data_IF_383273401769
#
_entry.id   IF_383273401769
#
_cell.length_a   1.000
_cell.length_b   1.000
_cell.length_c   1.000
_cell.angle_alpha   90.00
_cell.angle_beta   90.00
_cell.angle_gamma   90.00
#
_symmetry.space_group_name_H-M   'P 1'
#
loop_
_entity.id
_entity.type
_entity.pdbx_description
1 polymer ?
#
# COMPACT_ATOMS: atom_id res chain seq x y z
N UNK A 1 50.35 44.05 -48.70
CA UNK A 1 50.59 44.27 -47.37
C UNK A 1 50.18 42.74 -47.14
N UNK A 2 51.22 42.03 -46.80
CA UNK A 2 52.30 41.64 -45.57
C UNK A 2 52.04 40.72 -44.81
N UNK A 3 52.53 39.63 -45.00
CA UNK A 3 53.67 38.19 -44.59
C UNK A 3 53.07 37.96 -43.09
N UNK A 4 53.12 37.34 -42.35
CA UNK A 4 54.07 35.99 -43.12
C UNK A 4 53.52 34.88 -42.08
N UNK A 5 54.06 33.45 -42.45
CA UNK A 5 55.39 32.99 -42.58
C UNK A 5 55.92 32.15 -41.24
N UNK A 6 55.65 31.10 -41.03
CA UNK A 6 56.92 30.33 -40.75
C UNK A 6 56.75 29.24 -39.98
N UNK A 7 56.59 27.49 -40.77
CA UNK A 7 57.67 26.94 -40.61
C UNK A 7 58.17 26.66 -39.49
N UNK A 8 59.18 25.50 -38.65
CA UNK A 8 58.71 23.85 -39.06
C UNK A 8 59.87 23.20 -37.89
N UNK A 9 59.95 21.95 -37.98
CA UNK A 9 61.26 21.07 -37.58
C UNK A 9 60.68 20.10 -36.14
N UNK A 10 60.80 18.72 -36.50
CA UNK A 10 61.46 17.88 -36.59
C UNK A 10 61.95 16.89 -35.68
N UNK A 11 61.88 15.86 -35.62
CA UNK A 11 62.97 14.56 -35.45
C UNK A 11 62.84 14.35 -33.51
N UNK A 12 62.64 12.96 -33.62
CA UNK A 12 62.98 11.67 -33.09
C UNK A 12 64.18 11.64 -31.64
N UNK A 13 63.54 10.87 -30.93
CA UNK A 13 64.85 10.21 -30.44
C UNK A 13 64.25 8.27 -29.42
N UNK A 14 64.27 8.17 -30.11
CA UNK A 14 64.80 6.47 -29.34
C UNK A 14 64.35 6.06 -27.38
N UNK A 15 63.34 4.79 -27.29
CA UNK A 15 63.66 3.58 -26.51
C UNK A 15 63.60 3.38 -24.99
N UNK A 16 63.31 3.23 -24.55
CA UNK A 16 63.31 2.29 -23.68
C UNK A 16 62.57 1.85 -22.48
N UNK A 17 62.36 0.45 -22.06
CA UNK A 17 60.81 0.13 -21.15
C UNK A 17 62.00 0.51 -19.80
N UNK A 18 60.97 0.69 -18.48
CA UNK A 18 60.46 0.79 -17.30
C UNK A 18 58.88 0.60 -16.68
N UNK A 19 58.66 -0.75 -16.24
CA UNK A 19 57.68 -0.89 -14.68
C UNK A 19 58.05 0.18 -13.80
N UNK A 20 56.60 0.44 -13.56
CA UNK A 20 55.90 0.81 -12.02
C UNK A 20 55.19 1.72 -12.23
N UNK A 21 53.81 0.87 -11.06
CA UNK A 21 52.67 1.76 -11.42
C UNK A 21 52.42 2.75 -10.99
N UNK A 22 51.31 4.14 -11.29
CA UNK A 22 50.45 4.14 -10.56
C UNK A 22 49.19 4.12 -10.71
N UNK A 23 47.89 3.56 -9.93
CA UNK A 23 46.86 4.13 -9.49
C UNK A 23 46.07 4.97 -10.19
N UNK A 24 45.14 4.40 -10.66
CA UNK A 24 43.52 5.01 -10.58
C UNK A 24 42.21 4.50 -11.72
N UNK A 25 41.15 4.21 -10.79
CA UNK A 25 39.58 3.94 -12.14
C UNK A 25 39.27 2.65 -12.31
N UNK A 26 38.43 1.72 -11.44
CA UNK A 26 37.02 2.02 -11.20
C UNK A 26 36.49 1.43 -12.87
N UNK A 27 35.76 0.47 -11.73
CA UNK A 27 34.35 -0.05 -13.09
C UNK A 27 34.02 -1.02 -11.84
N UNK A 28 33.61 -0.08 -10.15
CA UNK A 28 32.30 -1.49 -9.71
C UNK A 28 31.14 -0.96 -10.17
N UNK A 29 30.36 -1.53 -10.54
CA UNK A 29 28.81 -1.80 -10.78
C UNK A 29 28.34 -1.81 -9.71
N UNK A 30 27.98 -0.47 -9.11
CA UNK A 30 26.94 -0.64 -8.06
C UNK A 30 25.29 -1.61 -8.40
N UNK A 31 25.34 -2.69 -8.23
CA UNK A 31 23.59 -2.95 -7.91
C UNK A 31 23.24 -2.09 -6.90
N UNK A 32 22.72 -0.67 -7.02
CA UNK A 32 21.60 -0.37 -5.71
C UNK A 32 20.46 -1.37 -6.00
N UNK A 33 20.63 -2.06 -5.13
CA UNK A 33 19.66 -3.04 -4.20
C UNK A 33 19.13 -2.29 -3.14
N UNK A 34 18.73 -0.96 -2.81
CA UNK A 34 18.00 -0.25 -2.36
C UNK A 34 17.17 -1.15 -1.29
N UNK A 35 17.94 -2.00 -0.75
CA UNK A 35 16.97 -2.09 0.74
C UNK A 35 16.67 -1.25 1.65
N UNK A 36 15.67 -1.07 2.04
CA UNK A 36 14.56 0.12 2.65
C UNK A 36 14.85 -0.56 4.01
N UNK A 37 15.42 0.58 4.87
CA UNK A 37 15.04 0.68 6.38
C UNK A 37 13.99 -0.07 6.20
N UNK A 38 14.18 -0.83 7.37
CA UNK A 38 12.21 -1.79 8.17
C UNK A 38 12.06 -0.41 9.07
N UNK A 39 10.65 -0.34 8.75
CA UNK A 39 9.91 0.37 8.75
C UNK A 39 9.56 0.07 10.33
N UNK A 40 9.51 0.65 11.65
CA UNK A 40 9.59 0.63 12.80
C UNK A 40 8.23 0.65 13.00
N UNK A 41 7.22 -0.16 12.80
CA UNK A 41 6.43 -0.74 13.25
C UNK A 41 6.23 -1.13 14.44
N UNK A 42 5.53 -1.05 15.41
CA UNK A 42 5.62 -2.38 16.57
C UNK A 42 4.79 -3.40 15.99
N UNK A 43 4.98 -4.73 16.19
CA UNK A 43 4.46 -6.03 16.33
C UNK A 43 4.16 -6.95 17.24
N UNK A 44 2.68 -6.94 17.43
CA UNK A 44 1.66 -7.95 18.48
C UNK A 44 2.91 -8.92 18.80
N UNK A 45 3.57 -9.52 20.17
CA UNK A 45 3.88 -10.62 20.96
C UNK A 45 2.46 -11.50 21.09
N UNK A 46 1.13 -11.29 20.91
CA UNK A 46 0.35 -11.88 21.02
C UNK A 46 0.23 -12.50 22.55
N UNK A 47 0.59 -11.71 23.47
CA UNK A 47 0.51 -11.52 25.36
C UNK A 47 -0.44 -10.64 25.68
N UNK A 48 -1.30 -10.26 24.88
CA UNK A 48 -2.42 -9.17 24.80
C UNK A 48 -3.34 -9.99 25.36
N UNK A 49 -4.72 -10.25 26.19
CA UNK A 49 -5.42 -11.03 26.98
C UNK A 49 -7.01 -10.25 26.45
N UNK A 50 -6.82 -8.60 26.79
CA UNK A 50 -7.68 -7.42 27.01
C UNK A 50 -8.40 -7.13 25.66
N UNK A 51 -9.11 -6.43 25.23
CA UNK A 51 -9.59 -5.44 24.18
C UNK A 51 -8.70 -3.91 24.72
N UNK A 52 -8.22 -3.13 23.50
CA UNK A 52 -7.56 -1.82 24.30
C UNK A 52 -9.40 -1.38 24.20
N UNK A 53 -8.63 0.40 24.35
CA UNK A 53 -9.63 1.35 24.58
C UNK A 53 -10.41 1.81 23.77
N UNK A 54 -10.67 1.42 22.10
CA UNK A 54 -11.46 1.19 20.98
C UNK A 54 -11.50 -0.22 20.75
N UNK A 55 -11.99 -0.90 21.74
CA UNK A 55 -12.61 -2.61 21.55
C UNK A 55 -11.78 -3.13 20.23
N UNK A 56 -10.40 -2.78 19.99
CA UNK A 56 -9.95 -3.69 19.08
C UNK A 56 -9.39 -5.09 20.02
N UNK A 57 -9.82 -6.30 19.61
CA UNK A 57 -9.59 -7.47 20.50
C UNK A 57 -7.60 -7.77 20.05
N UNK A 58 -7.17 -8.61 21.34
CA UNK A 58 -5.74 -8.75 21.26
C UNK A 58 -5.31 -9.28 19.58
N UNK A 59 -4.50 -8.57 19.06
CA UNK A 59 -3.79 -8.63 18.08
C UNK A 59 -2.90 -9.66 18.23
N UNK A 60 -2.79 -11.00 17.20
CA UNK A 60 -2.05 -12.01 16.96
C UNK A 60 -0.50 -12.24 16.75
N UNK A 61 0.23 -12.66 17.32
CA UNK A 61 1.48 -12.51 17.26
C UNK A 61 1.97 -12.52 15.40
N UNK A 62 3.18 -11.73 15.77
CA UNK A 62 3.69 -11.35 14.27
C UNK A 62 3.00 -10.27 13.74
N UNK A 63 1.51 -9.99 14.15
CA UNK A 63 0.95 -8.83 13.44
C UNK A 63 1.05 -7.47 13.50
N UNK A 64 0.95 -6.46 12.91
CA UNK A 64 1.15 -4.93 13.41
C UNK A 64 -0.16 -4.87 13.82
N UNK A 65 0.60 -3.99 15.22
CA UNK A 65 -0.50 -3.24 16.16
C UNK A 65 -1.10 -2.08 15.55
N UNK A 66 -2.48 -1.66 16.35
CA UNK A 66 -2.58 -0.26 15.37
C UNK A 66 -1.97 1.16 16.13
N UNK A 67 -2.16 2.13 15.83
CA UNK A 67 -1.34 2.47 15.96
C UNK A 67 -2.52 4.52 15.99
N UNK A 68 -2.39 5.16 16.80
CA UNK A 68 -3.48 6.31 16.99
C UNK A 68 -3.27 6.96 15.76
N UNK A 69 -3.79 7.81 15.18
CA UNK A 69 -3.89 8.33 13.63
C UNK A 69 -3.35 9.70 14.10
N UNK A 70 -3.71 10.23 14.74
CA UNK A 70 -3.26 11.72 15.72
C UNK A 70 -2.17 11.76 15.82
N UNK A 71 -1.38 10.91 16.27
CA UNK A 71 0.17 11.04 16.27
C UNK A 71 0.77 10.36 15.49
N UNK A 72 0.49 10.05 14.03
CA UNK A 72 1.15 9.83 13.10
C UNK A 72 1.89 11.10 12.04
N UNK A 73 3.36 10.74 11.84
CA UNK A 73 3.44 12.03 11.51
C UNK A 73 4.05 11.27 9.97
N UNK A 74 3.51 11.89 8.61
CA UNK A 74 3.91 11.76 7.72
C UNK A 74 4.89 11.89 7.06
N UNK A 75 5.89 11.35 6.42
CA UNK A 75 7.48 11.57 5.93
C UNK A 75 7.35 11.67 4.39
N UNK A 76 6.92 12.87 4.00
CA UNK A 76 6.74 13.03 2.86
C UNK A 76 8.23 12.90 1.47
N UNK A 77 8.94 12.45 2.43
CA UNK A 77 10.49 12.71 2.15
C UNK A 77 10.91 10.64 1.31
N UNK A 78 9.93 10.39 1.95
CA UNK A 78 10.15 8.94 1.86
C UNK A 78 8.68 8.36 1.44
N UNK A 79 9.24 7.94 0.33
CA UNK A 79 8.06 6.39 -0.13
C UNK A 79 8.33 5.29 -0.30
N UNK A 80 7.25 4.75 -0.45
CA UNK A 80 7.09 3.22 -0.54
C UNK A 80 5.75 2.80 -1.40
N UNK A 81 6.00 1.43 -1.63
CA UNK A 81 4.91 0.91 -2.87
C UNK A 81 4.03 -0.49 -2.13
N UNK A 82 3.15 -0.26 -2.10
CA UNK A 82 1.77 -1.46 -2.04
C UNK A 82 1.61 -2.17 -3.18
N UNK A 83 0.62 -2.92 -2.88
CA UNK A 83 -0.19 -3.72 -4.47
C UNK A 83 -1.48 -3.27 -3.66
N UNK A 84 -2.77 -2.51 -4.08
CA UNK A 84 -3.97 -2.36 -3.95
C UNK A 84 -5.17 -2.60 -4.74
N UNK A 85 -6.14 -3.07 -4.38
CA UNK A 85 -7.36 -3.57 -5.35
C UNK A 85 -8.50 -3.70 -4.92
N UNK A 86 -9.50 -3.37 -5.14
CA UNK A 86 -11.20 -3.21 -4.18
C UNK A 86 -12.06 -3.91 -5.44
N UNK A 87 -12.72 -5.34 -5.01
CA UNK A 87 -13.51 -6.02 -5.51
C UNK A 87 -14.55 -6.02 -4.98
N UNK A 88 -16.23 -6.40 -5.42
CA UNK A 88 -17.07 -6.89 -5.47
C UNK A 88 -17.43 -8.17 -5.58
N UNK A 89 -17.16 -9.25 -5.97
CA UNK A 89 -17.51 -10.40 -6.63
C UNK A 89 -18.11 -11.24 -6.18
N UNK A 90 -18.54 -10.81 -4.31
CA UNK A 90 -19.06 -11.60 -3.75
C UNK A 90 -20.41 -11.74 -4.37
N UNK A 91 -20.92 -10.64 -4.32
CA UNK A 91 -21.93 -9.63 -5.28
C UNK A 91 -22.87 -10.56 -6.33
N UNK A 92 -21.90 -11.27 -7.20
CA UNK A 92 -22.23 -11.87 -8.29
C UNK A 92 -22.81 -13.21 -7.79
N UNK A 93 -22.80 -13.78 -6.53
CA UNK A 93 -23.44 -14.81 -5.99
C UNK A 93 -24.22 -14.87 -5.24
N UNK A 94 -24.46 -13.75 -5.34
CA UNK A 94 -26.04 -12.37 -4.11
C UNK A 94 -26.33 -11.49 -5.03
N UNK A 95 -27.19 -11.88 -6.34
CA UNK A 95 -27.56 -10.42 -6.72
C UNK A 95 -29.39 -10.71 -6.62
N UNK A 96 -29.42 -11.77 -5.94
CA UNK A 96 -30.92 -11.85 -5.64
C UNK A 96 -31.42 -10.78 -4.02
N UNK A 97 -29.91 -10.46 -3.20
CA UNK A 97 -30.19 -9.55 -2.25
C UNK A 97 -29.73 -8.33 -2.46
N UNK A 98 -29.25 -7.57 -3.55
CA UNK A 98 -28.58 -6.68 -4.02
C UNK A 98 -29.93 -5.57 -4.21
N UNK A 99 -29.91 -4.65 -3.67
CA UNK A 99 -30.52 -3.48 -4.43
C UNK A 99 -30.73 -3.03 -5.62
N UNK A 100 -32.16 -3.60 -6.42
CA UNK A 100 -32.14 -4.24 -7.71
C UNK A 100 -31.43 -2.30 -8.83
N UNK A 101 -31.46 -1.53 -7.33
CA UNK A 101 -31.42 0.22 -8.23
C UNK A 101 -29.46 -0.26 -8.69
N UNK A 102 -28.81 -1.11 -7.88
CA UNK A 102 -27.07 -1.05 -8.16
C UNK A 102 -26.54 -1.74 -9.02
N UNK A 103 -27.43 -2.95 -9.92
CA UNK A 103 -27.16 -3.92 -10.67
C UNK A 103 -26.23 -3.53 -11.48
N UNK A 104 -26.09 -2.33 -12.32
CA UNK A 104 -25.17 -1.44 -12.89
C UNK A 104 -24.02 -1.35 -12.68
N UNK A 105 -23.84 -0.72 -11.65
CA UNK A 105 -22.54 -0.62 -10.76
C UNK A 105 -21.60 -2.09 -10.67
N UNK A 106 -21.95 -3.16 -10.49
CA UNK A 106 -21.60 -3.96 -10.47
C UNK A 106 -20.92 -4.81 -11.74
N UNK A 107 -19.13 -4.52 -11.47
CA UNK A 107 -18.75 -4.87 -12.88
C UNK A 107 -19.11 -6.52 -13.16
N UNK A 108 -18.79 -7.08 -14.14
CA UNK A 108 -19.16 -8.56 -14.79
C UNK A 108 -18.25 -9.24 -14.33
N UNK A 109 -17.13 -9.25 -14.11
CA UNK A 109 -16.23 -9.77 -13.53
C UNK A 109 -15.80 -9.46 -11.31
N UNK A 110 -16.78 -8.61 -10.84
CA UNK A 110 -16.61 -8.07 -9.82
C UNK A 110 -15.40 -7.17 -9.30
N UNK A 111 -14.35 -6.97 -10.36
CA UNK A 111 -13.46 -6.06 -10.28
C UNK A 111 -13.63 -4.39 -10.44
N UNK A 112 -13.92 -3.85 -9.51
CA UNK A 112 -13.90 -2.66 -9.38
C UNK A 112 -12.25 -1.81 -10.05
N UNK A 113 -11.35 -2.22 -9.12
CA UNK A 113 -10.37 -1.58 -9.15
C UNK A 113 -8.94 -3.39 -9.56
N UNK A 114 -8.44 -3.65 -10.13
CA UNK A 114 -7.57 -4.47 -10.79
C UNK A 114 -5.98 -4.03 -9.70
N UNK A 115 -5.60 -5.25 -9.05
CA UNK A 115 -4.00 -5.34 -8.46
C UNK A 115 -2.96 -4.17 -9.08
N UNK A 116 -3.15 -3.01 -8.37
CA UNK A 116 -2.20 -1.90 -8.92
C UNK A 116 -0.95 -1.46 -8.04
N UNK A 117 -0.06 -1.14 -8.47
CA UNK A 117 1.09 -0.85 -7.24
C UNK A 117 1.13 0.50 -7.05
N UNK A 118 0.85 1.31 -5.90
CA UNK A 118 0.58 2.41 -5.25
C UNK A 118 1.54 2.82 -4.90
N UNK A 119 2.04 3.99 -5.15
CA UNK A 119 3.05 4.54 -3.97
C UNK A 119 2.15 5.14 -3.15
N UNK A 120 2.99 5.31 -1.66
CA UNK A 120 2.41 6.09 -0.73
C UNK A 120 3.87 6.63 0.01
N UNK A 121 3.52 7.36 1.28
CA UNK A 121 4.85 7.97 1.86
C UNK A 121 5.01 7.13 3.31
N UNK A 122 5.61 7.43 3.81
CA UNK A 122 6.24 6.59 5.23
C UNK A 122 5.09 7.42 6.14
N UNK A 123 4.65 6.56 7.16
CA UNK A 123 3.45 6.80 8.06
C UNK A 123 1.79 7.03 7.64
N UNK A 124 1.76 6.78 6.62
CA UNK A 124 0.53 6.66 5.76
C UNK A 124 -0.14 5.19 6.42
N UNK A 125 -1.86 5.56 6.58
CA UNK A 125 -2.59 4.93 6.75
C UNK A 125 -3.53 4.13 5.28
N UNK A 126 -3.55 2.78 5.79
CA UNK A 126 -4.53 2.04 4.42
C UNK A 126 -5.98 3.04 4.58
N UNK A 127 -6.39 3.75 5.52
CA UNK A 127 -7.37 4.92 4.85
C UNK A 127 -6.63 5.95 4.31
N UNK A 128 -5.54 6.83 4.14
CA UNK A 128 -4.91 7.78 3.60
C UNK A 128 -4.83 7.32 1.62
N UNK A 129 -4.05 5.94 1.90
CA UNK A 129 -4.51 5.23 0.34
C UNK A 129 -5.42 4.99 -0.18
N UNK A 130 -6.08 4.45 0.32
CA UNK A 130 -7.23 4.55 0.33
C UNK A 130 -8.39 5.70 -0.27
N UNK A 131 -8.55 6.58 -0.02
CA UNK A 131 -9.32 7.59 0.16
C UNK A 131 -8.29 8.68 -1.26
N UNK A 132 -6.84 8.23 -1.90
CA UNK A 132 -6.00 9.09 -2.67
C UNK A 132 -6.79 7.87 -3.95
N UNK A 133 -6.74 6.91 -3.75
CA UNK A 133 -6.53 5.72 -4.97
C UNK A 133 -8.19 5.59 -5.45
N UNK A 134 -9.14 5.91 -4.59
CA UNK A 134 -10.52 6.46 -5.01
C UNK A 134 -10.50 7.40 -5.67
N UNK A 135 -9.84 8.54 -5.22
CA UNK A 135 -10.18 9.64 -5.96
C UNK A 135 -9.34 9.88 -7.09
N UNK A 136 -8.46 9.15 -7.58
CA UNK A 136 -7.35 9.64 -8.46
C UNK A 136 -8.03 8.22 -10.03
N UNK A 137 -8.91 7.32 -9.04
CA UNK A 137 -9.64 6.69 -10.28
C UNK A 137 -10.80 6.79 -10.56
N UNK A 138 -11.42 8.29 -10.11
CA UNK A 138 -12.88 8.63 -9.74
C UNK A 138 -13.85 7.38 -9.10
N UNK A 139 -13.81 6.88 -8.51
CA UNK A 139 -13.96 6.06 -7.69
C UNK A 139 -15.24 6.40 -6.39
N UNK A 140 -16.12 6.44 -6.42
CA UNK A 140 -17.39 7.25 -4.53
C UNK A 140 -16.50 6.29 -3.52
N UNK A 141 -16.35 7.22 -2.93
CA UNK A 141 -16.01 6.68 -1.41
C UNK A 141 -17.14 7.19 -0.90
N UNK A 142 -17.53 6.47 0.39
CA UNK A 142 -18.19 7.51 1.36
C UNK A 142 -17.51 6.45 2.81
N UNK A 143 -17.24 7.50 3.73
CA UNK A 143 -16.81 6.94 5.24
C UNK A 143 -17.26 7.80 6.10
N UNK A 144 -17.56 7.49 7.66
CA UNK A 144 -18.12 8.25 8.60
C UNK A 144 -16.60 7.98 9.64
N UNK A 145 -16.52 9.17 10.66
CA UNK A 145 -15.57 8.80 11.94
C UNK A 145 -16.23 8.73 12.57
N UNK A 146 -15.26 6.89 13.12
CA UNK A 146 -16.19 6.20 14.42
C UNK A 146 -15.24 6.46 15.54
N UNK A 147 -15.59 7.53 16.36
CA UNK A 147 -14.73 7.49 17.71
C UNK A 147 -14.39 6.74 18.71
N UNK A 148 -15.56 5.57 18.88
CA UNK A 148 -15.59 4.42 19.42
C UNK A 148 -14.13 3.50 18.87
N UNK A 149 -14.18 3.20 17.87
CA UNK A 149 -12.89 2.99 17.44
C UNK A 149 -11.77 3.33 16.74
N UNK A 150 -11.23 5.10 16.86
CA UNK A 150 -10.25 5.79 16.92
C UNK A 150 -9.99 5.97 15.09
N UNK A 151 -10.84 5.45 14.36
CA UNK A 151 -10.80 4.69 12.79
C UNK A 151 -12.24 5.49 12.14
N UNK A 152 -11.71 5.60 10.78
CA UNK A 152 -13.21 5.96 9.37
C UNK A 152 -13.51 4.56 9.99
N UNK A 153 -15.11 4.52 9.50
CA UNK A 153 -15.56 3.05 8.94
C UNK A 153 -16.17 3.56 8.08
N UNK A 154 -15.65 2.49 6.72
CA UNK A 154 -16.21 3.05 5.54
C UNK A 154 -17.48 2.10 4.64
N UNK A 155 -18.46 2.98 4.29
CA UNK A 155 -19.95 2.90 4.56
C UNK A 155 -19.88 2.28 3.40
N UNK A 156 -19.48 2.99 2.13
CA UNK A 156 -19.44 2.62 0.52
C UNK A 156 -18.24 2.83 -0.51
N UNK A 157 -18.10 2.13 -1.35
CA UNK A 157 -17.02 2.49 -2.02
C UNK A 157 -17.84 1.60 -3.80
N UNK A 158 -17.58 2.68 -4.75
CA UNK A 158 -18.31 2.73 -5.96
C UNK A 158 -19.35 2.59 -5.84
N UNK A 159 -20.56 3.42 -5.02
CA UNK A 159 -22.09 3.38 -4.59
C UNK A 159 -22.51 1.95 -4.33
N UNK A 160 -21.77 1.39 -4.19
CA UNK A 160 -22.04 -0.28 -3.29
C UNK A 160 -22.19 -0.04 -1.69
N UNK A 161 -22.98 0.52 -0.93
CA UNK A 161 -22.72 0.47 0.28
C UNK A 161 -22.90 -1.04 1.11
N UNK A 162 -22.75 -0.94 2.14
CA UNK A 162 -23.09 -1.29 4.01
C UNK A 162 -24.60 -2.07 3.33
N UNK A 163 -25.03 -2.93 3.96
CA UNK A 163 -26.43 -3.28 3.66
C UNK A 163 -26.90 -3.72 2.56
N UNK A 164 -26.24 -3.45 1.17
CA UNK A 164 -26.96 -3.46 0.04
C UNK A 164 -27.17 -4.81 -0.83
N UNK A 165 -26.43 -5.62 0.45
CA UNK A 165 -26.26 -7.28 -0.46
C UNK A 165 -27.18 -8.03 1.51
N UNK A 166 -28.30 -7.28 2.14
CA UNK A 166 -28.41 -8.02 3.25
C UNK A 166 -27.72 -7.34 4.46
N UNK A 167 -28.13 -7.51 5.74
CA UNK A 167 -27.64 -7.24 6.82
C UNK A 167 -26.54 -7.24 7.54
N UNK A 168 -25.98 -8.44 6.74
CA UNK A 168 -24.54 -8.58 7.13
C UNK A 168 -23.30 -8.26 5.83
N UNK A 169 -23.73 -7.41 5.07
CA UNK A 169 -23.07 -7.13 3.84
C UNK A 169 -22.39 -5.61 4.24
N UNK A 170 -21.24 -5.77 3.50
CA UNK A 170 -20.15 -4.15 3.43
C UNK A 170 -18.90 -4.51 3.23
N UNK A 171 -18.02 -3.52 3.89
CA UNK A 171 -16.22 -3.35 2.98
C UNK A 171 -15.21 -4.05 3.85
N UNK A 172 -14.97 -5.33 3.55
CA UNK A 172 -13.53 -5.40 4.78
C UNK A 172 -12.27 -5.04 4.10
N UNK A 173 -11.36 -4.68 4.60
CA UNK A 173 -10.05 -4.47 4.13
C UNK A 173 -9.42 -6.15 4.64
N UNK A 174 -8.22 -6.17 4.19
CA UNK A 174 -7.58 -7.26 4.33
C UNK A 174 -6.13 -6.99 3.71
N UNK A 175 -4.54 -7.16 4.46
CA UNK A 175 -3.76 -6.70 4.41
C UNK A 175 -2.56 -7.72 4.80
N UNK A 176 -2.12 -8.64 3.29
CA UNK A 176 -1.54 -9.76 3.30
C UNK A 176 -1.91 -11.01 3.68
N UNK A 177 -2.82 -11.37 3.65
CA UNK A 177 -3.85 -12.62 3.64
C UNK A 177 -4.73 -12.22 5.03
N UNK A 178 -4.76 -11.31 5.62
CA UNK A 178 -4.81 -11.09 7.27
C UNK A 178 -5.95 -9.73 6.92
N UNK A 179 -7.07 -10.24 7.59
CA UNK A 179 -8.04 -9.02 7.93
C UNK A 179 -7.65 -8.43 9.57
N UNK A 180 -7.65 -7.35 9.84
CA UNK A 180 -7.27 -6.61 10.93
C UNK A 180 -8.43 -6.76 11.72
N UNK A 181 -8.48 -6.71 13.40
CA UNK A 181 -9.95 -6.56 13.83
C UNK A 181 -10.11 -5.09 14.26
N UNK A 182 -8.81 -4.36 13.89
CA UNK A 182 -8.83 -2.94 13.74
C UNK A 182 -9.55 -2.24 12.89
N UNK A 183 -9.80 -0.49 12.69
CA UNK A 183 -10.06 0.14 11.71
C UNK A 183 -8.93 0.15 10.79
N UNK A 184 -9.33 0.94 9.51
CA UNK A 184 -8.11 1.32 8.60
C UNK A 184 -7.33 2.45 8.64
N UNK A 185 -7.75 3.56 8.96
CA UNK A 185 -7.40 4.13 9.27
C UNK A 185 -6.28 4.45 11.00
N UNK A 186 -6.04 3.05 11.55
CA UNK A 186 -5.00 2.78 12.33
C UNK A 186 -4.08 1.61 12.19
N UNK A 187 -4.45 1.26 10.82
CA UNK A 187 -2.95 0.55 10.27
C UNK A 187 -2.65 1.46 9.16
N UNK A 188 -1.27 1.31 10.00
CA UNK A 188 0.13 2.12 9.46
C UNK A 188 0.64 1.15 7.92
N UNK A 189 0.37 1.22 6.92
CA UNK A 189 1.23 0.76 5.88
C UNK A 189 2.80 0.30 5.72
N UNK A 190 3.07 -0.65 5.34
CA UNK A 190 4.43 -0.57 4.91
C UNK A 190 4.65 -1.48 3.85
N UNK A 191 6.35 -0.79 3.47
CA UNK A 191 6.39 -1.64 2.02
C UNK A 191 6.30 -2.88 1.28
N UNK A 192 5.68 -2.78 0.03
CA UNK A 192 5.56 -4.22 -0.27
C UNK A 192 4.25 -5.15 -0.07
N UNK A 193 3.42 -4.23 1.21
CA UNK A 193 2.31 -4.97 1.50
C UNK A 193 0.96 -5.17 0.31
N UNK A 194 -0.04 -6.19 0.74
CA UNK A 194 -0.99 -6.31 -0.80
C UNK A 194 -1.94 -6.00 0.25
N UNK A 195 -2.92 -4.62 0.09
CA UNK A 195 -3.75 -4.56 0.68
C UNK A 195 -5.69 -4.63 -0.72
N UNK A 196 -6.49 -5.30 -0.04
CA UNK A 196 -7.73 -5.62 -0.82
C UNK A 196 -8.90 -5.53 -0.05
N UNK A 197 -9.58 -4.74 -0.63
CA UNK A 197 -10.86 -3.90 -0.38
C UNK A 197 -11.65 -5.10 -0.88
N UNK A 198 -12.43 -5.89 -0.04
CA UNK A 198 -13.43 -6.73 -0.44
C UNK A 198 -15.11 -6.61 -0.14
N UNK A 199 -16.11 -6.47 -0.82
CA UNK A 199 -17.51 -6.82 -0.61
C UNK A 199 -18.09 -8.46 -0.01
N UNK A 200 -18.29 -8.20 1.18
CA UNK A 200 -18.97 -9.37 1.84
C UNK A 200 -20.00 -9.08 1.83
N UNK A 201 -20.76 -10.62 2.01
CA UNK A 201 -22.74 -10.74 1.18
C UNK A 201 -23.02 -11.52 2.76
N UNK A 202 -21.82 -11.76 3.64
CA UNK A 202 -22.02 -12.91 4.77
C UNK A 202 -21.05 -12.71 5.86
N UNK A 203 -21.06 -11.18 6.56
CA UNK A 203 -19.85 -10.85 7.45
C UNK A 203 -18.52 -11.59 7.59
N UNK A 204 -17.73 -11.69 6.34
CA UNK A 204 -16.64 -11.91 5.93
C UNK A 204 -16.42 -13.30 5.68
N UNK A 205 -17.37 -14.26 5.68
CA UNK A 205 -17.51 -15.88 5.63
C UNK A 205 -16.99 -16.55 4.27
N UNK A 206 -17.56 -15.03 3.79
CA UNK A 206 -18.16 -15.79 2.11
C UNK A 206 -16.39 -14.63 1.18
N UNK A 207 -15.38 -14.21 2.15
CA UNK A 207 -14.18 -13.71 2.09
C UNK A 207 -12.76 -14.04 2.34
N UNK A 208 -13.07 -15.54 2.96
CA UNK A 208 -12.32 -16.46 3.50
C UNK A 208 -11.84 -15.67 4.87
N UNK A 209 -12.50 -14.76 5.89
CA UNK A 209 -11.94 -14.08 7.04
C UNK A 209 -12.44 -15.21 8.33
N UNK A 210 -11.38 -16.05 8.63
CA UNK A 210 -11.69 -16.85 9.83
C UNK A 210 -12.50 -15.93 10.97
N UNK A 211 -13.45 -16.92 11.73
CA UNK A 211 -14.04 -16.42 12.87
C UNK A 211 -13.25 -15.76 14.22
N UNK A 212 -11.99 -16.25 13.73
CA UNK A 212 -11.31 -14.86 15.03
C UNK A 212 -11.20 -13.73 14.73
N UNK A 213 -11.34 -13.13 15.35
CA UNK A 213 -11.10 -11.63 16.00
C UNK A 213 -9.53 -11.42 17.05
#
# INVERSE_FOLDING_TARGET
>A
MSHGNSQALQNDSYLSETQNSPSRNESETDQDDSFSEPQSRPNSDGSATDQDKYLTDPVPEGKPLPVEPENQEVNKGKTYTCTFSIECSTILNNLSELDPDKLELVPTNGVILAPTTVTFYEGESVFDVLQRVCKENNIHLEFSWTPIYNSAYIEGIHNLYEFDCGALSGWMYRVNGWYPNYGCSRYQLADGEVVEWRYTCNLGEDVGRDGSW
#
